data_IF_823794432491
#
_entry.id   IF_823794432491
#
_cell.length_a   1.000
_cell.length_b   1.000
_cell.length_c   1.000
_cell.angle_alpha   90.00
_cell.angle_beta   90.00
_cell.angle_gamma   90.00
#
_symmetry.space_group_name_H-M   'P 1'
#
loop_
_entity.id
_entity.type
_entity.pdbx_description
1 polymer ?
#
# COMPACT_ATOMS: atom_id res chain seq x y z
N UNK A 1 74.81 -24.22 -25.56
CA UNK A 1 75.57 -23.40 -24.60
C UNK A 1 74.32 -22.26 -24.65
N UNK A 2 73.01 -22.82 -23.33
CA UNK A 2 72.32 -21.46 -23.32
C UNK A 2 72.00 -20.99 -21.99
N UNK A 3 72.58 -19.36 -22.05
CA UNK A 3 72.77 -19.04 -20.65
C UNK A 3 71.23 -18.10 -20.57
N UNK A 4 70.63 -19.04 -20.15
CA UNK A 4 69.37 -18.55 -19.01
C UNK A 4 69.41 -17.29 -18.28
N UNK A 5 69.40 -15.82 -18.13
CA UNK A 5 69.38 -14.72 -17.46
C UNK A 5 68.25 -14.65 -16.11
N UNK A 6 68.26 -15.14 -15.22
CA UNK A 6 67.58 -15.19 -14.24
C UNK A 6 67.34 -13.63 -14.06
N UNK A 7 65.94 -13.31 -13.86
CA UNK A 7 66.12 -11.74 -13.36
C UNK A 7 65.61 -11.38 -12.16
N UNK A 8 66.38 -11.22 -10.73
CA UNK A 8 65.20 -11.12 -9.99
C UNK A 8 64.37 -9.98 -9.94
N UNK A 9 63.13 -9.82 -9.70
CA UNK A 9 62.06 -8.86 -9.72
C UNK A 9 62.25 -8.83 -8.11
N UNK A 10 63.34 -7.54 -7.75
CA UNK A 10 62.84 -7.11 -6.55
C UNK A 10 61.90 -6.35 -6.27
N UNK A 11 60.43 -6.96 -6.13
CA UNK A 11 59.24 -5.75 -5.46
C UNK A 11 60.15 -5.65 -4.49
N UNK A 12 60.18 -3.98 -3.60
CA UNK A 12 60.04 -3.79 -2.84
C UNK A 12 59.10 -4.43 -2.07
N UNK A 13 59.31 -4.58 -0.66
CA UNK A 13 58.22 -5.25 0.50
C UNK A 13 58.12 -3.88 0.81
N UNK A 14 56.57 -3.75 0.86
CA UNK A 14 56.01 -2.67 1.47
C UNK A 14 54.81 -3.47 2.43
N UNK A 15 54.89 -3.43 3.66
CA UNK A 15 54.40 -4.46 4.47
C UNK A 15 52.56 -3.44 4.36
N UNK A 16 52.69 -2.30 4.73
CA UNK A 16 51.80 -1.22 4.38
C UNK A 16 50.26 -1.52 3.56
N UNK A 17 51.06 -2.03 1.82
CA UNK A 17 50.43 -2.65 0.80
C UNK A 17 49.64 -3.66 1.21
N UNK A 18 50.13 -4.66 2.02
CA UNK A 18 49.62 -6.06 2.20
C UNK A 18 48.25 -5.79 3.28
N UNK A 19 48.44 -4.97 4.22
CA UNK A 19 46.90 -4.57 5.15
C UNK A 19 46.15 -3.57 4.60
N UNK A 20 46.62 -2.83 3.42
CA UNK A 20 45.33 -2.27 3.15
C UNK A 20 44.54 -2.96 1.78
N UNK A 21 45.47 -4.20 1.42
CA UNK A 21 44.73 -4.91 0.18
C UNK A 21 44.09 -6.26 1.11
N UNK A 22 44.07 -6.34 2.54
CA UNK A 22 43.61 -7.58 3.19
C UNK A 22 42.59 -6.98 3.96
N UNK A 23 42.32 -5.48 3.89
CA UNK A 23 41.10 -4.59 5.01
C UNK A 23 40.11 -4.35 3.67
N UNK A 24 40.38 -3.81 2.56
CA UNK A 24 39.84 -3.83 1.72
C UNK A 24 38.69 -5.37 1.27
N UNK A 25 39.80 -6.59 1.12
CA UNK A 25 39.17 -7.69 1.09
C UNK A 25 38.18 -8.23 2.04
N UNK A 26 37.98 -8.00 3.45
CA UNK A 26 37.45 -7.90 4.41
C UNK A 26 36.39 -6.84 4.52
N UNK A 27 36.01 -5.41 3.98
CA UNK A 27 35.42 -4.52 3.79
C UNK A 27 34.14 -5.43 2.71
N UNK A 28 34.30 -6.03 1.58
CA UNK A 28 33.71 -6.34 0.52
C UNK A 28 32.89 -7.28 0.93
N UNK A 29 33.58 -8.31 2.01
CA UNK A 29 33.00 -9.64 2.32
C UNK A 29 31.53 -9.05 3.31
N UNK A 30 31.68 -8.16 4.20
CA UNK A 30 30.63 -7.44 4.78
C UNK A 30 29.52 -7.12 3.88
N UNK A 31 29.10 -6.94 3.10
CA UNK A 31 28.15 -6.27 1.90
C UNK A 31 27.46 -7.20 1.53
N UNK A 32 27.40 -8.79 2.07
CA UNK A 32 27.25 -10.08 1.27
C UNK A 32 26.24 -11.21 1.88
N UNK A 33 25.29 -10.38 2.93
CA UNK A 33 24.84 -11.50 3.38
C UNK A 33 24.10 -11.10 4.67
N UNK A 34 22.70 -9.84 4.59
CA UNK A 34 21.51 -9.90 5.03
C UNK A 34 20.59 -10.29 4.53
N UNK A 35 20.02 -11.63 4.63
CA UNK A 35 18.68 -11.96 3.48
C UNK A 35 17.69 -10.67 4.27
N UNK A 36 17.21 -10.01 2.94
CA UNK A 36 16.36 -9.18 3.04
C UNK A 36 15.38 -9.88 3.76
N UNK A 37 14.93 -9.31 5.11
CA UNK A 37 13.75 -9.77 6.05
C UNK A 37 12.75 -8.84 5.46
N UNK A 38 12.03 -9.63 4.12
CA UNK A 38 10.43 -9.12 3.86
C UNK A 38 9.80 -8.71 5.74
N UNK A 39 10.41 -7.85 5.66
CA UNK A 39 9.46 -7.43 7.33
C UNK A 39 7.85 -7.10 6.40
N UNK A 40 7.03 -8.21 6.28
CA UNK A 40 5.90 -7.99 6.23
C UNK A 40 5.09 -6.77 7.16
N UNK A 41 4.92 -5.69 6.61
CA UNK A 41 4.74 -4.37 6.96
C UNK A 41 3.12 -5.01 7.81
N UNK A 42 2.76 -4.52 9.09
CA UNK A 42 1.15 -5.12 9.04
C UNK A 42 0.32 -4.88 8.16
N UNK A 43 -0.09 -5.60 7.82
CA UNK A 43 -1.23 -5.74 6.76
C UNK A 43 -2.42 -4.91 7.42
N UNK A 44 -2.77 -4.26 6.64
CA UNK A 44 -3.74 -2.73 7.38
C UNK A 44 -5.01 -3.63 7.29
N UNK A 45 -5.56 -3.68 8.42
CA UNK A 45 -6.77 -4.35 8.50
C UNK A 45 -7.91 -3.56 8.12
N UNK A 46 -8.11 -4.15 6.85
CA UNK A 46 -9.41 -3.53 6.15
C UNK A 46 -10.51 -3.19 7.15
N UNK A 47 -10.64 -1.46 7.02
CA UNK A 47 -11.94 -1.37 7.31
C UNK A 47 -12.88 -2.28 7.08
N UNK A 48 -14.32 -2.59 8.38
CA UNK A 48 -15.20 -3.58 7.80
C UNK A 48 -15.82 -3.33 6.55
N UNK A 49 -16.26 -3.36 5.34
CA UNK A 49 -16.58 -2.88 4.54
C UNK A 49 -18.50 -3.01 4.90
N UNK A 50 -18.69 -1.84 5.37
CA UNK A 50 -20.42 -2.01 5.73
C UNK A 50 -21.22 -2.06 4.03
N UNK A 51 -21.86 -3.76 4.52
CA UNK A 51 -22.88 -3.94 3.54
C UNK A 51 -23.76 -3.02 3.68
N UNK A 52 -24.85 -2.62 2.38
CA UNK A 52 -25.40 -1.36 2.64
C UNK A 52 -27.02 -2.54 2.95
N UNK A 53 -27.41 -1.65 4.08
CA UNK A 53 -28.84 -2.53 4.57
C UNK A 53 -29.75 -2.53 3.88
N UNK A 54 -29.87 -3.61 3.42
CA UNK A 54 -31.00 -4.12 2.51
C UNK A 54 -32.69 -4.66 3.51
N UNK A 55 -32.00 -4.29 4.62
CA UNK A 55 -33.52 -5.16 5.55
C UNK A 55 -34.45 -4.05 5.84
N UNK A 56 -36.18 -4.58 5.51
CA UNK A 56 -37.06 -3.97 5.99
C UNK A 56 -37.82 -4.55 6.81
N UNK A 57 -38.33 -3.75 7.93
CA UNK A 57 -39.13 -4.10 9.14
C UNK A 57 -40.31 -4.35 8.75
N UNK A 58 -41.58 -4.71 9.11
CA UNK A 58 -42.65 -5.06 8.71
C UNK A 58 -43.51 -5.28 9.42
N UNK A 59 -44.74 -5.50 9.87
CA UNK A 59 -45.76 -5.64 10.86
C UNK A 59 -47.52 -5.88 10.35
N UNK A 60 -47.68 -7.31 10.38
CA UNK A 60 -49.22 -7.35 9.48
C UNK A 60 -50.30 -6.71 10.73
N UNK A 61 -51.24 -5.40 9.56
CA UNK A 61 -52.14 -4.65 10.25
C UNK A 61 -53.67 -5.86 10.44
N UNK A 62 -54.21 -6.74 9.63
CA UNK A 62 -55.35 -7.56 9.38
C UNK A 62 -54.83 -8.65 9.79
N UNK A 63 -53.98 -9.55 10.47
CA UNK A 63 -53.55 -10.33 11.26
C UNK A 63 -53.63 -11.65 9.79
N UNK A 64 -52.47 -11.14 8.92
CA UNK A 64 -52.05 -12.03 7.76
C UNK A 64 -51.22 -13.32 8.78
N UNK A 65 -51.52 -14.71 8.08
CA UNK A 65 -50.81 -15.43 8.46
C UNK A 65 -49.06 -15.60 8.72
N UNK A 66 -48.27 -16.30 9.33
CA UNK A 66 -47.07 -16.24 9.15
C UNK A 66 -46.70 -16.97 7.34
N UNK A 67 -47.19 -17.87 6.96
CA UNK A 67 -47.06 -18.18 5.94
C UNK A 67 -47.78 -16.71 4.35
N UNK A 68 -48.61 -16.39 5.03
CA UNK A 68 -48.89 -15.34 3.77
C UNK A 68 -47.79 -14.55 3.83
N UNK A 69 -47.51 -13.69 4.94
CA UNK A 69 -46.28 -12.72 5.16
C UNK A 69 -44.99 -13.27 4.45
N UNK A 70 -44.50 -14.42 4.27
CA UNK A 70 -43.74 -14.85 3.62
C UNK A 70 -43.79 -14.78 2.34
N UNK A 71 -44.80 -15.26 1.99
CA UNK A 71 -44.99 -15.26 0.31
C UNK A 71 -45.24 -13.71 0.04
N UNK A 72 -46.00 -12.79 0.64
CA UNK A 72 -45.93 -11.26 0.23
C UNK A 72 -44.74 -10.98 0.41
N UNK A 73 -43.87 -11.03 1.32
CA UNK A 73 -42.17 -10.68 1.22
C UNK A 73 -41.44 -11.20 0.16
N UNK A 74 -41.75 -12.40 -0.34
CA UNK A 74 -41.34 -12.84 -1.17
C UNK A 74 -41.53 -12.18 -2.45
N UNK A 75 -42.87 -11.61 -2.83
CA UNK A 75 -43.56 -11.24 -4.02
C UNK A 75 -43.11 -9.91 -4.25
N UNK A 76 -42.60 -9.13 -3.08
CA UNK A 76 -42.44 -7.34 -3.02
C UNK A 76 -41.35 -7.83 -3.05
N UNK A 77 -40.56 -8.45 -2.89
CA UNK A 77 -38.80 -8.49 -2.90
C UNK A 77 -38.62 -9.25 -4.99
N UNK A 78 -39.42 -9.71 -5.30
CA UNK A 78 -39.14 -10.43 -6.53
C UNK A 78 -39.89 -8.92 -7.66
N UNK A 79 -40.62 -8.20 -6.81
CA UNK A 79 -41.23 -6.70 -7.70
C UNK A 79 -40.74 -5.71 -7.56
N UNK A 80 -39.79 -5.34 -5.91
CA UNK A 80 -38.91 -4.33 -5.58
C UNK A 80 -37.59 -4.73 -6.81
N UNK A 81 -37.11 -5.73 -6.74
CA UNK A 81 -36.15 -5.90 -7.62
C UNK A 81 -36.19 -6.05 -9.04
N UNK A 82 -36.70 -5.98 -9.61
CA UNK A 82 -37.42 -6.05 -10.77
C UNK A 82 -38.11 -4.11 -11.07
N UNK A 83 -38.34 -3.10 -10.64
CA UNK A 83 -38.55 -1.70 -10.52
C UNK A 83 -36.46 -1.21 -10.68
N UNK A 84 -36.16 -1.51 -9.32
CA UNK A 84 -35.04 -0.66 -9.31
C UNK A 84 -33.89 -1.32 -9.73
N UNK A 85 -33.92 -2.82 -11.05
CA UNK A 85 -32.82 -3.65 -11.51
C UNK A 85 -31.35 -3.67 -9.92
N UNK A 86 -32.11 -3.51 -8.88
CA UNK A 86 -31.03 -4.15 -7.42
C UNK A 86 -31.22 -5.54 -6.92
N UNK A 87 -30.52 -6.14 -7.43
CA UNK A 87 -30.60 -7.88 -6.63
C UNK A 87 -29.37 -7.77 -5.14
N UNK A 88 -30.28 -7.72 -4.14
CA UNK A 88 -29.08 -7.28 -2.77
C UNK A 88 -28.77 -9.08 -2.46
N UNK A 89 -29.52 -10.06 -3.42
CA UNK A 89 -28.24 -11.28 -3.15
C UNK A 89 -27.00 -11.47 -3.78
N UNK A 90 -26.85 -10.47 -4.68
CA UNK A 90 -25.88 -10.75 -5.71
C UNK A 90 -24.02 -10.62 -4.96
N UNK A 91 -23.63 -11.01 -5.17
CA UNK A 91 -22.25 -11.56 -5.01
C UNK A 91 -20.71 -10.55 -5.11
N UNK A 92 -21.87 -9.03 -5.99
CA UNK A 92 -21.02 -8.21 -6.85
C UNK A 92 -21.32 -6.99 -5.21
N UNK A 93 -21.79 -6.91 -4.23
CA UNK A 93 -21.94 -6.43 -3.16
C UNK A 93 -21.06 -6.62 -2.22
N UNK A 94 -20.53 -7.78 -2.34
CA UNK A 94 -19.30 -8.04 -1.11
C UNK A 94 -18.31 -7.03 -1.03
N UNK A 95 -17.72 -6.81 0.17
CA UNK A 95 -16.83 -6.10 0.29
C UNK A 95 -15.70 -6.02 -0.35
N UNK A 96 -15.45 -5.19 -1.34
CA UNK A 96 -14.29 -5.42 -1.78
C UNK A 96 -12.62 -4.94 -1.33
N UNK A 97 -11.99 -5.38 -1.07
CA UNK A 97 -10.64 -4.66 -0.56
C UNK A 97 -10.31 -3.45 -1.13
N UNK A 98 -10.14 -2.54 0.13
CA UNK A 98 -9.26 -1.42 -0.29
C UNK A 98 -7.99 -0.99 -0.82
N UNK A 99 -7.76 -0.85 -2.21
CA UNK A 99 -6.57 -0.61 -2.29
C UNK A 99 -5.63 0.17 -1.58
N UNK A 100 -4.20 -0.03 -0.30
CA UNK A 100 -3.48 0.52 0.02
C UNK A 100 -2.07 0.99 -1.10
N UNK A 101 -1.89 1.93 -1.23
CA UNK A 101 -0.98 2.52 -2.93
C UNK A 101 0.54 2.36 -1.35
N UNK A 102 1.79 2.16 -1.45
CA UNK A 102 2.76 2.29 -1.01
C UNK A 102 3.44 2.34 -1.76
N UNK A 103 4.59 3.56 -1.46
CA UNK A 103 5.33 4.23 -1.90
C UNK A 103 6.76 2.85 -2.07
N UNK A 104 7.26 2.96 -3.35
CA UNK A 104 8.57 1.88 -3.74
C UNK A 104 9.62 3.05 -4.68
N UNK A 105 10.78 2.80 -3.81
CA UNK A 105 11.13 2.10 -2.64
C UNK A 105 10.61 2.58 -1.18
N UNK A 106 10.78 2.27 0.06
CA UNK A 106 10.11 2.82 1.54
C UNK A 106 10.86 3.79 1.41
N UNK A 107 9.70 4.87 2.27
CA UNK A 107 10.52 6.45 2.34
C UNK A 107 11.59 6.23 3.59
N UNK A 108 12.18 7.15 3.60
CA UNK A 108 13.15 7.85 4.05
C UNK A 108 15.03 6.96 3.17
N UNK A 109 14.46 6.01 1.89
CA UNK A 109 15.82 5.10 1.29
C UNK A 109 16.39 6.08 0.57
N UNK A 110 16.04 7.08 -0.28
CA UNK A 110 16.90 8.03 -1.21
C UNK A 110 17.37 9.00 -0.35
N UNK A 111 17.23 9.70 0.53
CA UNK A 111 17.36 9.81 1.90
C UNK A 111 18.83 9.14 2.48
N UNK A 112 19.21 8.10 2.69
CA UNK A 112 19.85 7.05 3.29
C UNK A 112 21.30 6.93 2.47
N UNK A 113 20.46 6.53 1.25
CA UNK A 113 21.20 6.27 -0.36
C UNK A 113 22.22 7.58 -0.76
N UNK A 114 21.58 8.85 -0.64
CA UNK A 114 21.94 10.01 -0.70
C UNK A 114 22.73 10.38 0.23
N UNK A 115 22.44 10.38 1.40
CA UNK A 115 24.18 10.49 2.58
C UNK A 115 25.31 9.68 2.74
N UNK A 116 24.88 8.66 2.27
CA UNK A 116 25.98 7.20 2.22
C UNK A 116 26.35 8.08 1.00
N UNK A 117 26.03 8.18 0.06
CA UNK A 117 27.04 8.44 -1.62
C UNK A 117 27.39 9.97 -1.26
N UNK A 118 27.14 10.78 -0.86
CA UNK A 118 27.40 12.27 -0.56
C UNK A 118 28.61 12.02 0.33
N UNK A 119 29.07 11.19 1.48
CA UNK A 119 29.43 10.96 2.11
C UNK A 119 30.74 10.44 1.66
N UNK A 120 30.66 9.44 0.87
CA UNK A 120 32.05 9.01 0.42
C UNK A 120 32.30 10.08 -0.89
N UNK A 121 31.70 10.78 -1.54
CA UNK A 121 32.60 11.58 -2.55
C UNK A 121 33.24 12.90 -1.82
N UNK A 122 32.63 13.37 -1.11
CA UNK A 122 32.52 14.29 0.23
C UNK A 122 34.20 14.25 0.98
N UNK A 123 34.43 13.04 1.06
CA UNK A 123 35.31 12.24 1.81
C UNK A 123 36.59 12.10 0.56
N UNK A 124 36.61 11.91 -0.64
CA UNK A 124 37.41 11.97 -1.64
C UNK A 124 37.75 13.27 -2.09
N UNK A 125 36.72 14.16 -2.30
CA UNK A 125 36.96 15.58 -3.03
C UNK A 125 37.81 16.30 -1.61
N UNK A 126 37.90 16.08 -0.42
CA UNK A 126 38.39 17.11 0.20
C UNK A 126 39.97 16.72 0.95
N UNK A 127 40.17 15.84 0.47
CA UNK A 127 41.87 15.36 0.89
C UNK A 127 42.20 14.78 2.25
N UNK A 128 43.36 14.86 2.43
CA UNK A 128 44.01 13.95 3.81
C UNK A 128 43.41 15.07 4.60
N UNK A 129 44.13 16.28 4.75
CA UNK A 129 43.83 17.35 5.88
C UNK A 129 42.38 17.47 6.58
N UNK A 130 41.33 17.62 5.29
CA UNK A 130 39.97 17.97 6.10
C UNK A 130 38.33 16.69 5.47
N UNK A 131 39.20 15.69 5.62
CA UNK A 131 38.15 14.51 4.84
C UNK A 131 36.97 14.01 5.99
N UNK A 132 37.12 14.41 7.28
CA UNK A 132 35.84 14.40 8.32
C UNK A 132 35.02 15.81 7.70
N UNK A 133 35.58 17.05 7.30
CA UNK A 133 34.42 17.96 7.55
C UNK A 133 33.75 17.84 6.23
N UNK A 134 34.09 17.20 4.99
CA UNK A 134 34.03 16.78 3.76
C UNK A 134 33.00 15.38 3.76
N UNK A 135 33.20 14.77 4.80
CA UNK A 135 32.41 13.27 4.81
C UNK A 135 30.92 13.84 5.61
N UNK A 136 30.94 14.93 6.38
CA UNK A 136 29.82 15.33 6.92
C UNK A 136 29.43 16.24 6.22
N UNK A 137 29.85 17.14 5.33
CA UNK A 137 29.18 18.11 4.58
C UNK A 137 28.52 17.72 3.26
N UNK A 138 29.20 16.46 2.81
CA UNK A 138 28.58 15.85 1.58
C UNK A 138 27.26 14.71 1.61
N UNK A 139 27.78 14.01 3.41
CA UNK A 139 26.59 12.86 4.00
C UNK A 139 25.22 14.05 3.95
N UNK A 140 25.17 15.63 4.89
CA UNK A 140 24.28 16.50 4.81
C UNK A 140 23.47 16.93 3.26
N UNK A 141 24.27 17.23 2.50
CA UNK A 141 23.78 17.44 0.82
C UNK A 141 23.71 16.52 0.21
N UNK A 142 23.92 14.72 0.48
CA UNK A 142 23.52 13.84 -0.02
C UNK A 142 21.56 13.96 0.36
N UNK A 143 21.96 13.69 1.80
CA UNK A 143 20.51 13.38 1.55
C UNK A 143 19.40 14.03 2.26
N UNK A 144 19.25 15.52 2.02
CA UNK A 144 18.95 16.75 1.81
C UNK A 144 18.00 16.12 0.02
N UNK A 145 19.33 16.45 -0.66
CA UNK A 145 18.78 15.67 -2.63
C UNK A 145 17.89 14.33 -2.22
N UNK A 146 18.17 13.30 -1.45
CA UNK A 146 17.47 12.32 -1.17
C UNK A 146 15.84 12.22 -0.50
N UNK A 147 16.17 13.36 0.08
CA UNK A 147 14.94 13.20 0.75
C UNK A 147 13.90 14.00 0.05
N UNK A 148 14.37 15.03 -0.93
CA UNK A 148 13.60 15.66 -1.73
C UNK A 148 12.78 14.51 -2.76
N UNK A 149 13.52 13.78 -3.17
CA UNK A 149 13.05 12.35 -3.79
C UNK A 149 11.75 11.39 -3.10
N UNK A 150 12.42 11.27 -1.39
CA UNK A 150 11.55 10.60 -0.88
C UNK A 150 10.14 11.35 -0.89
N UNK A 151 10.43 12.81 -0.46
CA UNK A 151 8.78 13.29 -0.47
C UNK A 151 7.77 13.25 -1.63
N UNK A 152 8.78 13.62 -2.73
CA UNK A 152 7.87 13.66 -4.05
C UNK A 152 7.28 12.37 -4.35
N UNK A 153 7.84 10.89 -4.02
CA UNK A 153 7.41 9.90 -4.26
C UNK A 153 6.15 9.47 -3.12
N UNK A 154 6.58 10.23 -2.00
CA UNK A 154 5.16 10.15 -0.58
C UNK A 154 4.12 11.01 -1.56
N UNK A 155 4.02 12.02 -2.05
CA UNK A 155 3.39 12.72 -2.54
C UNK A 155 2.51 12.00 -3.77
N UNK A 156 3.14 11.47 -4.26
CA UNK A 156 2.61 10.93 -5.93
C UNK A 156 1.81 9.87 -5.03
N UNK A 157 2.38 9.05 -4.25
CA UNK A 157 1.57 8.01 -3.23
C UNK A 157 0.34 8.44 -2.87
N UNK A 158 -0.04 9.39 -2.06
CA UNK A 158 -1.05 10.18 -1.52
C UNK A 158 -2.22 10.36 -2.34
N UNK A 159 -2.21 10.82 -3.93
CA UNK A 159 -2.62 11.16 -4.99
C UNK A 159 -3.18 10.46 -5.54
N UNK A 160 -2.22 9.17 -5.60
CA UNK A 160 -2.97 7.80 -6.58
C UNK A 160 -3.90 7.41 -5.13
N UNK A 161 -3.64 6.69 -3.65
CA UNK A 161 -4.37 6.60 -2.78
C UNK A 161 -5.78 7.47 -3.23
N UNK A 162 -5.61 8.79 -3.00
CA UNK A 162 -6.90 9.73 -3.14
C UNK A 162 -7.79 9.55 -3.70
N UNK A 163 -7.38 9.44 -5.07
CA UNK A 163 -7.69 8.75 -6.12
C UNK A 163 -8.85 7.99 -6.08
N UNK A 164 -8.16 6.49 -5.64
CA UNK A 164 -8.72 5.22 -5.34
C UNK A 164 -9.68 5.37 -3.91
N UNK A 165 -9.50 6.20 -3.10
CA UNK A 165 -10.55 6.35 -2.06
C UNK A 165 -11.88 7.02 -2.52
N UNK A 166 -11.54 7.96 -3.44
CA UNK A 166 -12.69 8.84 -4.29
C UNK A 166 -13.57 7.91 -4.65
N UNK A 167 -12.97 6.84 -5.70
CA UNK A 167 -13.68 6.48 -6.79
C UNK A 167 -14.28 5.08 -5.91
N UNK A 168 -13.88 4.32 -4.77
CA UNK A 168 -14.30 4.05 -4.21
C UNK A 168 -15.75 4.33 -3.10
N UNK A 169 -15.36 5.45 -2.90
CA UNK A 169 -16.29 6.02 -1.80
C UNK A 169 -17.66 6.53 -3.00
N UNK A 170 -17.34 6.87 -4.61
CA UNK A 170 -18.43 7.10 -5.25
C UNK A 170 -19.44 5.77 -5.74
N UNK A 171 -18.37 4.53 -5.90
CA UNK A 171 -19.01 3.19 -5.89
C UNK A 171 -19.69 3.05 -4.49
N UNK A 172 -19.65 3.29 -3.71
CA UNK A 172 -20.18 2.83 -2.21
C UNK A 172 -21.53 3.99 -1.99
N UNK A 173 -21.40 4.78 -2.18
CA UNK A 173 -22.75 5.95 -2.73
C UNK A 173 -23.71 5.49 -3.99
N UNK A 174 -22.96 5.04 -4.61
CA UNK A 174 -24.05 4.18 -5.75
C UNK A 174 -24.82 3.33 -5.22
N UNK A 175 -24.13 1.98 -4.65
CA UNK A 175 -24.60 0.75 -4.18
C UNK A 175 -25.47 1.27 -3.11
N UNK A 176 -25.43 2.09 -2.01
CA UNK A 176 -26.04 2.72 -0.82
C UNK A 176 -27.45 3.75 -1.14
N UNK A 177 -27.44 4.11 -3.18
CA UNK A 177 -28.37 5.09 -3.48
C UNK A 177 -29.52 3.69 -4.12
N UNK A 178 -28.85 2.68 -4.89
CA UNK A 178 -29.48 1.34 -5.16
C UNK A 178 -30.32 0.69 -4.11
N UNK A 179 -29.68 0.50 -2.72
CA UNK A 179 -30.29 0.02 -1.52
C UNK A 179 -31.49 1.06 -1.38
N UNK A 180 -31.32 2.00 -1.09
CA UNK A 180 -32.33 2.61 -0.51
C UNK A 180 -33.54 2.57 -1.62
N UNK A 181 -33.31 2.52 -2.59
CA UNK A 181 -34.21 2.73 -3.46
C UNK A 181 -35.19 1.08 -3.73
N UNK A 182 -34.61 0.47 -3.45
CA UNK A 182 -34.84 -0.96 -3.08
C UNK A 182 -35.68 -1.07 -2.33
N UNK A 183 -35.13 -0.54 -0.85
CA UNK A 183 -35.93 -0.39 0.39
C UNK A 183 -37.28 0.21 0.49
N UNK A 184 -36.88 1.29 -0.09
CA UNK A 184 -38.24 2.15 -1.05
C UNK A 184 -39.34 1.10 -1.70
N UNK A 185 -38.97 1.13 -2.65
CA UNK A 185 -39.70 0.03 -3.41
C UNK A 185 -40.54 -1.48 -2.78
N UNK A 186 -39.23 -1.76 -1.72
CA UNK A 186 -40.02 -3.00 -1.18
C UNK A 186 -41.19 -2.73 0.06
N UNK A 187 -40.87 -1.37 0.35
CA UNK A 187 -41.88 -0.93 1.45
C UNK A 187 -43.06 -0.75 0.74
N UNK A 188 -43.07 0.11 0.01
CA UNK A 188 -44.33 0.41 -1.14
C UNK A 188 -44.94 -0.90 -1.27
N UNK A 189 -45.17 -2.07 -2.11
CA UNK A 189 -45.26 -3.44 -2.24
C UNK A 189 -46.09 -3.69 -1.02
N UNK A 190 -45.41 -3.99 0.34
CA UNK A 190 -45.66 -4.13 2.12
C UNK A 190 -46.82 -3.65 2.16
N UNK A 191 -46.49 -1.81 2.18
CA UNK A 191 -48.15 -1.15 2.71
C UNK A 191 -49.21 -1.32 1.45
N UNK A 192 -49.13 -1.45 0.39
CA UNK A 192 -50.32 -1.59 -0.12
C UNK A 192 -51.19 -3.32 -0.01
N UNK A 193 -49.98 -4.03 0.35
CA UNK A 193 -50.56 -5.17 0.72
C UNK A 193 -51.25 -5.60 2.41
N UNK A 194 -51.31 -4.51 3.15
CA UNK A 194 -51.60 -3.78 4.32
C UNK A 194 -50.74 -4.18 5.81
N UNK A 195 -49.58 -3.97 4.92
CA UNK A 195 -48.60 -3.91 6.25
C UNK A 195 -48.01 -2.83 6.45
N UNK A 196 -47.41 -2.70 7.99
CA UNK A 196 -46.79 -1.12 8.36
C UNK A 196 -45.33 -1.62 8.39
N UNK A 197 -44.61 -0.58 7.35
CA UNK A 197 -43.40 -0.54 7.45
C UNK A 197 -42.78 0.41 8.40
N UNK A 198 -41.67 -0.02 8.69
CA UNK A 198 -40.39 0.70 9.37
C UNK A 198 -39.12 0.39 8.77
N UNK A 199 -38.49 2.04 8.22
CA UNK A 199 -37.22 1.79 7.93
C UNK A 199 -36.22 2.18 8.84
#
# INVERSE_FOLDING_TARGET
>A
MSIRRELPLLLPEFPFLRFLALGALLALAACATEPAQISQAPQPQAAPVQRPSTQVYFYPKHGQSAEQQDRDRYECYLWAMKQTGFDPSQPDLAPHQQVQVTPVPAPGHDTAVGALTGAAIGAVVSGDDNRAGGTAIGAITGAMIGAMSDSARQQQAQRIQESYNRADADQQARIDRQASEYRRAMAACLEGRGYSVKE
#
